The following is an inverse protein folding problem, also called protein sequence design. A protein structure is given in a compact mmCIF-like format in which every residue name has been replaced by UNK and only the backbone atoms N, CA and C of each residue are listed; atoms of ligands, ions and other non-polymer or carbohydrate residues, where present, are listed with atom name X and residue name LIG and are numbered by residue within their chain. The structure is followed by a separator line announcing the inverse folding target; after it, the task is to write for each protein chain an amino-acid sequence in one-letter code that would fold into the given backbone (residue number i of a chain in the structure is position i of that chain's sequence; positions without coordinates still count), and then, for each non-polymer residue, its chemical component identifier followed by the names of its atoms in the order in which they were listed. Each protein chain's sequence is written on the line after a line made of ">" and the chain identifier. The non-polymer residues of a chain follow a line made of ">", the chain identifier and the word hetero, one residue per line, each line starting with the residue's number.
data_IF_223431675655
#
_entry.id   IF_223431675655
#
_cell.length_a   1.000
_cell.length_b   1.000
_cell.length_c   1.000
_cell.angle_alpha   90.00
_cell.angle_beta   90.00
_cell.angle_gamma   90.00
#
_symmetry.space_group_name_H-M   'P 1'
#
loop_
_entity.id
_entity.type
_entity.pdbx_description
1 polymer ?
#
# COMPACT_ATOMS: atom_id res chain seq x y z
N UNK A 1 -20.97 -1.68 1.18
CA UNK A 1 -20.76 -2.86 0.75
C UNK A 1 -22.12 -3.39 -0.45
N UNK A 2 -21.70 -4.64 -1.32
CA UNK A 2 -22.51 -5.00 -2.25
C UNK A 2 -23.43 -5.89 -1.41
N UNK A 3 -25.17 -5.62 -1.63
CA UNK A 3 -25.69 -6.69 -0.92
C UNK A 3 -25.78 -7.65 -1.09
N UNK A 4 -25.62 -8.36 0.14
CA UNK A 4 -25.86 -9.75 0.25
C UNK A 4 -24.69 -10.42 0.68
N UNK A 5 -23.31 -9.10 0.40
CA UNK A 5 -21.77 -9.51 0.43
C UNK A 5 -21.10 -9.96 2.18
N UNK A 6 -20.54 -10.83 1.80
CA UNK A 6 -19.53 -10.98 2.81
C UNK A 6 -18.88 -9.75 3.88
N UNK A 7 -18.90 -9.06 5.79
CA UNK A 7 -18.38 -8.11 5.67
C UNK A 7 -16.81 -9.18 5.81
N UNK A 8 -15.96 -8.62 5.41
CA UNK A 8 -14.21 -8.81 5.34
C UNK A 8 -13.73 -9.12 6.75
N UNK A 9 -13.13 -10.44 7.33
CA UNK A 9 -12.65 -11.10 8.31
C UNK A 9 -11.53 -11.58 8.28
N UNK A 10 -10.73 -11.03 9.81
CA UNK A 10 -9.61 -11.76 9.52
C UNK A 10 -9.88 -13.28 9.97
N UNK A 11 -8.91 -14.27 9.81
CA UNK A 11 -8.93 -15.77 10.07
C UNK A 11 -9.61 -16.29 11.23
N UNK A 12 -9.07 -14.99 12.74
CA UNK A 12 -9.64 -15.40 14.07
C UNK A 12 -11.25 -15.22 13.95
N UNK A 13 -11.82 -14.86 12.80
CA UNK A 13 -13.33 -14.18 12.22
C UNK A 13 -14.04 -12.88 13.31
N UNK A 14 -12.91 -12.01 13.22
CA UNK A 14 -13.15 -11.02 13.76
C UNK A 14 -13.18 -10.08 12.64
N UNK A 15 -14.21 -9.32 12.25
CA UNK A 15 -14.44 -7.88 11.36
C UNK A 15 -13.48 -6.99 11.34
N UNK A 16 -12.73 -6.69 10.06
CA UNK A 16 -12.22 -5.62 9.88
C UNK A 16 -12.58 -4.23 9.93
N UNK A 17 -12.31 -3.32 10.38
CA UNK A 17 -12.62 -1.34 10.10
C UNK A 17 -12.53 -1.19 8.47
N UNK A 18 -13.48 -0.56 8.66
CA UNK A 18 -13.55 0.65 7.33
C UNK A 18 -12.66 1.45 7.34
N UNK A 19 -11.40 1.93 6.21
CA UNK A 19 -10.77 2.98 6.38
C UNK A 19 -11.81 3.99 4.90
N UNK A 20 -12.05 3.24 3.95
CA UNK A 20 -12.04 3.99 3.07
C UNK A 20 -12.64 3.94 1.73
N UNK A 21 -13.62 4.33 0.96
CA UNK A 21 -14.01 3.72 -0.03
C UNK A 21 -13.36 4.97 -1.18
N UNK A 22 -13.20 4.35 -3.22
CA UNK A 22 -12.61 5.09 -3.83
C UNK A 22 -13.55 4.80 -4.84
N UNK A 23 -14.03 5.73 -5.45
CA UNK A 23 -14.58 5.77 -6.38
C UNK A 23 -13.71 5.98 -7.86
N UNK A 24 -13.41 4.62 -8.32
CA UNK A 24 -12.77 4.93 -9.79
C UNK A 24 -13.29 5.33 -11.46
N UNK A 25 -14.37 5.60 -11.28
CA UNK A 25 -15.01 6.65 -12.44
C UNK A 25 -14.84 8.46 -12.19
N UNK A 26 -13.84 8.47 -10.65
CA UNK A 26 -13.70 10.06 -10.61
C UNK A 26 -11.83 9.75 -10.54
N UNK A 27 -11.30 8.51 -10.54
CA UNK A 27 -9.83 8.87 -10.28
C UNK A 27 -9.94 8.97 -12.22
N UNK A 28 -8.58 9.81 -12.71
CA UNK A 28 -8.31 9.75 -13.83
C UNK A 28 -7.45 8.13 -14.64
N UNK A 29 -7.65 7.35 -14.49
CA UNK A 29 -7.00 5.88 -13.98
C UNK A 29 -6.17 5.64 -15.73
N UNK A 30 -6.47 6.19 -16.99
CA UNK A 30 -6.21 6.40 -18.07
C UNK A 30 -4.95 6.80 -18.19
N UNK A 31 -4.13 7.74 -17.15
CA UNK A 31 -2.84 8.27 -17.16
C UNK A 31 -2.16 7.85 -16.18
N UNK A 32 -2.54 7.43 -15.00
CA UNK A 32 -2.22 6.25 -14.11
C UNK A 32 -1.38 5.44 -14.59
N UNK A 33 -0.02 4.72 -13.78
CA UNK A 33 0.78 3.85 -14.18
C UNK A 33 0.20 2.80 -13.26
N UNK A 34 -1.14 2.31 -12.84
CA UNK A 34 -1.07 1.27 -12.37
C UNK A 34 -2.64 1.28 -13.19
N UNK A 35 -3.25 -0.48 -13.32
CA UNK A 35 -4.16 -0.65 -14.74
C UNK A 35 -5.68 -0.67 -13.64
N UNK A 36 -5.81 0.24 -13.18
CA UNK A 36 -6.91 -0.01 -12.37
C UNK A 36 -8.26 0.17 -13.10
N UNK A 37 -9.55 -0.40 -12.88
CA UNK A 37 -10.59 -0.62 -13.43
C UNK A 37 -11.06 0.71 -13.93
N UNK A 38 -12.02 1.37 -15.08
CA UNK A 38 -12.27 2.52 -15.13
C UNK A 38 -13.37 3.41 -14.61
N UNK A 39 -14.20 2.18 -13.79
CA UNK A 39 -15.12 2.59 -13.19
C UNK A 39 -15.45 1.43 -11.51
N UNK A 40 -16.33 1.76 -10.61
CA UNK A 40 -16.33 0.78 -9.70
C UNK A 40 -15.70 1.71 -8.25
N UNK A 41 -15.77 1.04 -7.35
CA UNK A 41 -15.64 1.08 -5.90
C UNK A 41 -14.77 0.36 -5.30
N UNK A 42 -13.25 0.60 -4.95
CA UNK A 42 -12.73 -0.08 -4.01
C UNK A 42 -12.76 0.40 -2.36
N UNK A 43 -13.28 -0.61 -1.80
CA UNK A 43 -13.08 -0.29 -0.46
C UNK A 43 -12.14 -1.19 0.39
N UNK A 44 -11.43 -0.04 1.27
CA UNK A 44 -10.40 -0.28 1.84
C UNK A 44 -10.63 -0.96 3.56
N UNK A 45 -10.22 -1.90 4.18
CA UNK A 45 -10.23 -2.43 5.21
C UNK A 45 -9.31 -2.61 6.25
N UNK A 46 -8.91 -2.40 7.50
CA UNK A 46 -8.11 -2.94 8.14
C UNK A 46 -8.42 -3.39 9.45
N UNK A 47 -7.26 -4.04 10.40
CA UNK A 47 -7.10 -4.00 11.41
C UNK A 47 -6.90 -3.22 12.31
N UNK A 48 -6.89 -2.56 13.50
CA UNK A 48 -5.90 -2.09 14.01
C UNK A 48 -5.55 -2.76 15.06
N UNK A 49 -3.88 -2.40 15.28
CA UNK A 49 -3.29 -3.37 15.99
C UNK A 49 -3.46 -3.72 17.44
N UNK A 50 -3.86 -1.90 18.02
CA UNK A 50 -3.64 -1.78 19.48
C UNK A 50 -5.39 -2.58 19.82
N UNK A 51 -6.27 -2.61 19.27
CA UNK A 51 -7.25 -3.77 19.45
C UNK A 51 -6.61 -5.31 20.13
N UNK A 52 -5.74 -5.50 19.29
CA UNK A 52 -5.44 -7.19 19.65
C UNK A 52 -3.74 -7.25 19.07
N UNK A 53 -2.82 -7.06 20.49
CA UNK A 53 -1.74 -7.11 20.36
C UNK A 53 -1.07 -8.27 20.45
N UNK A 54 -1.93 -9.27 20.08
CA UNK A 54 -1.59 -10.68 19.77
C UNK A 54 -1.25 -11.24 18.27
N UNK A 55 -2.51 -10.46 17.82
CA UNK A 55 -2.32 -10.51 16.08
C UNK A 55 -1.17 -9.68 15.65
N UNK A 56 0.07 -10.36 14.58
CA UNK A 56 0.88 -9.45 14.58
C UNK A 56 0.90 -8.64 13.39
N UNK A 57 0.79 -7.14 12.89
CA UNK A 57 0.79 -6.76 12.22
C UNK A 57 2.07 -5.96 11.14
N UNK A 58 3.47 -6.43 12.16
CA UNK A 58 4.46 -5.45 11.80
C UNK A 58 4.66 -6.47 10.58
N UNK A 59 5.32 -6.02 9.55
CA UNK A 59 6.05 -6.72 8.64
C UNK A 59 7.39 -5.77 8.80
N UNK A 60 7.94 -5.41 9.75
CA UNK A 60 9.44 -5.42 10.38
C UNK A 60 10.37 -6.78 10.64
N UNK A 61 9.48 -7.48 10.66
CA UNK A 61 9.86 -9.06 10.96
C UNK A 61 8.91 -10.35 9.97
N UNK A 62 9.67 -11.46 9.55
CA UNK A 62 9.08 -11.98 9.12
C UNK A 62 7.67 -12.64 9.34
N UNK A 63 6.41 -12.27 8.81
CA UNK A 63 4.94 -13.13 9.32
C UNK A 63 5.41 -14.71 9.50
N UNK A 64 4.94 -15.87 9.88
CA UNK A 64 4.85 -17.29 9.76
C UNK A 64 3.97 -17.17 8.98
N UNK A 65 4.14 -17.83 7.55
CA UNK A 65 3.31 -18.33 6.67
C UNK A 65 2.07 -18.23 6.91
N UNK A 66 1.08 -18.35 8.09
CA UNK A 66 -0.05 -18.66 8.58
C UNK A 66 -0.30 -17.42 8.87
N UNK A 67 -0.02 -16.76 9.02
CA UNK A 67 -0.86 -15.34 9.48
C UNK A 67 -1.52 -14.41 8.40
N UNK A 68 -2.43 -13.96 8.88
CA UNK A 68 -3.37 -13.27 8.57
C UNK A 68 -3.21 -11.64 7.90
N UNK A 69 -3.96 -11.48 6.30
CA UNK A 69 -3.27 -10.23 5.89
C UNK A 69 -4.21 -9.24 6.97
N UNK A 70 -3.83 -8.17 7.90
CA UNK A 70 -4.23 -7.35 9.18
C UNK A 70 -5.12 -6.14 7.90
N UNK A 71 -5.28 -6.31 6.63
CA UNK A 71 -6.05 -5.21 5.34
C UNK A 71 -6.64 -6.39 4.36
N UNK A 72 -7.30 -5.95 3.87
CA UNK A 72 -8.63 -6.23 2.61
C UNK A 72 -9.25 -5.25 1.83
N UNK A 73 -9.42 -5.83 -0.02
CA UNK A 73 -9.79 -4.53 -0.51
C UNK A 73 -10.97 -5.41 -1.13
N UNK A 74 -12.27 -4.77 -1.24
CA UNK A 74 -13.39 -5.44 -1.34
C UNK A 74 -13.26 -4.37 -3.49
N UNK A 75 -13.24 -5.42 -3.94
CA UNK A 75 -13.77 -4.18 -5.40
C UNK A 75 -15.10 -4.45 -5.47
N UNK A 76 -15.73 -3.53 -5.83
CA UNK A 76 -17.66 -3.54 -6.11
C UNK A 76 -17.46 -2.91 -7.60
N UNK A 77 -18.18 -3.63 -8.45
CA UNK A 77 -18.32 -3.13 -9.94
C UNK A 77 -19.23 -2.29 -9.83
N UNK A 78 -19.08 -1.39 -10.79
CA UNK A 78 -20.49 -0.52 -11.27
C UNK A 78 -21.42 -0.90 -11.51
N UNK A 79 -22.56 -0.44 -11.03
CA UNK A 79 -23.90 -0.67 -11.15
C UNK A 79 -24.29 -1.88 -10.10
N UNK A 80 -23.55 -2.16 -9.48
CA UNK A 80 -23.76 -3.11 -8.39
C UNK A 80 -24.31 -2.61 -7.22
N UNK A 81 -25.31 -3.17 -6.64
CA UNK A 81 -26.51 -2.57 -5.70
C UNK A 81 -25.53 -2.80 -4.75
N UNK A 82 -25.47 -1.45 -3.50
CA UNK A 82 -24.80 -1.64 -2.26
C UNK A 82 -25.93 -1.26 -1.32
N UNK A 83 -25.34 -1.18 0.02
CA UNK A 83 -26.13 -0.89 1.17
C UNK A 83 -25.02 -0.45 2.30
N UNK A 84 -25.24 0.70 3.10
CA UNK A 84 -24.63 1.25 3.86
C UNK A 84 -24.80 0.08 5.19
N UNK A 85 -23.07 -0.14 5.62
CA UNK A 85 -23.54 -1.10 6.65
C UNK A 85 -22.80 -0.69 7.70
N UNK A 86 -23.16 -0.80 8.97
CA UNK A 86 -21.99 -0.15 9.95
C UNK A 86 -21.47 -2.22 10.98
N UNK A 87 -20.95 -1.90 11.14
CA UNK A 87 -20.37 -3.05 12.11
C UNK A 87 -20.69 -2.76 13.79
N UNK A 88 -21.63 -3.82 14.37
CA UNK A 88 -22.09 -3.90 15.52
C UNK A 88 -20.93 -3.75 16.97
N UNK A 89 -20.64 -2.37 17.51
CA UNK A 89 -19.79 -2.15 18.43
C UNK A 89 -18.14 -0.94 17.74
N UNK A 90 -18.12 -1.19 16.47
CA UNK A 90 -17.51 -0.85 15.68
C UNK A 90 -16.89 1.10 16.21
N UNK A 91 -15.60 1.57 15.97
CA UNK A 91 -15.60 2.74 16.51
C UNK A 91 -16.15 3.40 14.90
N UNK A 92 -16.99 5.08 15.18
CA UNK A 92 -17.19 5.79 13.49
C UNK A 92 -16.80 6.84 13.58
N UNK A 93 -15.32 7.18 12.87
CA UNK A 93 -14.61 7.91 12.40
C UNK A 93 -15.47 9.13 11.79
N UNK A 94 -15.38 10.56 11.47
CA UNK A 94 -15.60 11.66 10.76
C UNK A 94 -15.25 11.04 9.50
N UNK A 95 -16.24 11.29 8.69
CA UNK A 95 -16.33 11.47 7.31
C UNK A 95 -15.66 11.88 6.48
N UNK A 96 -14.44 12.12 6.28
CA UNK A 96 -13.86 13.35 5.07
C UNK A 96 -13.65 12.89 3.85
N UNK A 97 -14.54 13.46 3.24
CA UNK A 97 -14.60 14.08 1.31
C UNK A 97 -13.33 14.25 0.80
N UNK A 98 -12.45 13.25 0.09
CA UNK A 98 -11.51 13.30 -0.30
C UNK A 98 -11.10 13.84 -1.77
N UNK A 99 -10.46 14.72 -2.02
CA UNK A 99 -10.21 15.02 -3.70
C UNK A 99 -9.05 15.15 -3.84
N UNK A 100 -8.20 15.26 -4.83
CA UNK A 100 -7.11 14.33 -5.67
C UNK A 100 -6.89 14.96 -6.66
N UNK A 101 -5.33 15.57 -6.33
CA UNK A 101 -4.25 15.67 -7.58
C UNK A 101 -3.46 14.74 -8.54
N UNK A 102 -3.53 15.11 -10.02
CA UNK A 102 -2.60 14.14 -10.50
C UNK A 102 -0.85 14.99 -10.15
N UNK A 103 -0.29 13.89 -10.03
CA UNK A 103 1.05 14.27 -9.16
C UNK A 103 1.98 12.98 -10.40
N UNK A 104 3.29 13.58 -10.20
CA UNK A 104 3.99 12.71 -10.90
C UNK A 104 4.87 12.05 -8.99
N UNK A 105 5.39 10.91 -8.64
CA UNK A 105 5.51 10.15 -7.97
C UNK A 105 7.38 10.08 -8.19
N UNK A 106 8.31 9.83 -7.34
CA UNK A 106 9.20 8.91 -8.02
C UNK A 106 9.74 7.43 -7.08
N UNK A 107 10.00 6.81 -7.64
CA UNK A 107 10.70 6.02 -6.55
C UNK A 107 11.76 5.90 -5.41
N UNK A 108 11.35 6.17 -3.80
CA UNK A 108 12.49 6.23 -3.27
C UNK A 108 13.47 5.46 -2.98
N UNK A 109 14.60 5.55 -1.53
CA UNK A 109 16.10 4.65 -2.07
C UNK A 109 15.14 3.14 -1.47
N UNK A 110 16.10 2.36 -2.15
CA UNK A 110 15.99 1.06 -2.01
C UNK A 110 14.99 0.42 -2.99
N UNK A 111 13.65 1.23 -3.66
CA UNK A 111 13.02 0.92 -4.51
C UNK A 111 13.34 -0.16 -5.85
N UNK A 112 12.64 -1.24 -6.13
CA UNK A 112 12.95 -2.40 -6.91
C UNK A 112 13.49 -1.50 -8.46
N UNK A 113 12.26 -0.56 -9.04
CA UNK A 113 12.54 0.26 -10.23
C UNK A 113 13.92 1.10 -10.12
N UNK A 114 14.03 1.81 -8.71
CA UNK A 114 15.43 2.67 -8.81
C UNK A 114 16.74 1.94 -8.73
N UNK A 115 16.63 0.54 -8.45
CA UNK A 115 17.80 -0.34 -8.01
C UNK A 115 18.09 -0.82 -9.36
N UNK A 116 17.04 -0.73 -10.35
CA UNK A 116 17.31 -1.01 -11.78
C UNK A 116 17.26 -0.02 -12.71
N UNK A 117 16.82 0.76 -12.43
CA UNK A 117 17.50 2.18 -13.50
C UNK A 117 18.75 2.59 -13.01
N UNK A 118 19.34 2.26 -12.05
CA UNK A 118 20.49 2.87 -11.26
C UNK A 118 21.56 2.04 -11.30
N UNK A 119 21.43 0.27 -12.08
CA UNK A 119 22.56 -0.38 -12.13
C UNK A 119 23.67 -0.87 -13.77
N UNK A 120 23.14 0.26 -14.21
CA UNK A 120 24.57 0.13 -15.53
C UNK A 120 25.03 1.20 -15.02
N UNK A 121 24.96 2.47 -14.73
CA UNK A 121 25.65 3.21 -14.43
C UNK A 121 26.82 3.93 -13.97
N UNK A 122 27.96 4.30 -14.60
CA UNK A 122 29.35 4.40 -14.27
C UNK A 122 29.66 4.33 -12.89
N UNK A 123 30.53 3.82 -12.49
CA UNK A 123 31.09 3.25 -11.53
C UNK A 123 31.25 4.64 -9.77
N UNK A 124 31.83 5.98 -11.08
CA UNK A 124 31.55 6.84 -10.29
C UNK A 124 30.07 7.55 -9.59
N UNK A 125 29.27 7.19 -10.63
CA UNK A 125 28.05 7.52 -10.70
C UNK A 125 27.18 6.48 -9.33
N UNK A 126 27.79 5.54 -9.63
CA UNK A 126 26.71 4.29 -8.42
C UNK A 126 27.56 4.90 -6.92
N UNK A 127 28.72 4.89 -7.05
CA UNK A 127 29.31 5.78 -5.83
C UNK A 127 28.77 6.85 -5.16
N UNK A 128 28.41 7.99 -6.05
CA UNK A 128 28.00 8.95 -5.58
C UNK A 128 26.50 8.40 -5.11
N UNK A 129 25.06 7.80 -6.13
CA UNK A 129 24.40 6.92 -4.94
C UNK A 129 24.26 6.38 -4.29
N UNK A 130 25.74 6.05 -3.23
CA UNK A 130 25.68 4.92 -3.14
C UNK A 130 27.11 5.54 -1.32
N UNK A 131 27.29 6.74 -1.31
CA UNK A 131 28.03 7.47 -0.62
C UNK A 131 27.42 8.30 0.19
N UNK A 132 27.29 7.64 1.60
CA UNK A 132 26.46 7.55 2.58
C UNK A 132 26.27 9.61 2.91
N UNK A 133 27.50 10.22 2.61
CA UNK A 133 26.76 11.90 2.99
C UNK A 133 26.58 12.66 1.76
N UNK A 134 26.70 12.42 1.01
CA UNK A 134 26.14 12.97 -0.60
C UNK A 134 24.79 12.26 -0.93
N UNK A 135 24.65 10.69 -0.71
CA UNK A 135 23.23 10.17 -0.59
C UNK A 135 22.20 10.89 0.47
N UNK A 136 22.48 11.31 1.44
CA UNK A 136 21.96 11.95 2.34
C UNK A 136 21.20 13.67 2.01
N UNK A 137 21.93 14.27 1.99
CA UNK A 137 21.70 15.71 0.81
C UNK A 137 20.95 15.59 -0.24
N UNK A 138 21.18 14.62 -1.06
CA UNK A 138 20.13 14.34 -2.45
C UNK A 138 19.10 14.04 -1.58
N UNK A 139 18.83 13.09 -0.94
CA UNK A 139 17.53 12.42 -0.41
C UNK A 139 17.07 12.87 1.09
N UNK A 140 17.29 14.09 1.23
CA UNK A 140 16.78 15.38 2.27
C UNK A 140 16.46 15.83 0.85
N UNK A 141 16.71 16.67 0.55
CA UNK A 141 16.63 17.51 -0.56
C UNK A 141 15.03 17.32 -1.56
N UNK A 142 15.44 16.18 -1.77
CA UNK A 142 14.21 15.38 -2.71
C UNK A 142 13.41 15.32 -2.29
N UNK A 143 13.33 14.88 -0.66
CA UNK A 143 12.58 15.01 0.22
C UNK A 143 11.50 15.96 0.56
N UNK A 144 12.28 17.36 1.03
CA UNK A 144 11.57 18.49 1.04
C UNK A 144 10.82 18.96 -0.06
N UNK A 145 11.21 18.66 -1.45
CA UNK A 145 10.69 19.08 -2.56
C UNK A 145 9.64 18.15 -2.67
N UNK A 146 9.16 17.04 -2.14
CA UNK A 146 7.92 15.53 -2.69
C UNK A 146 7.12 16.30 -1.23
N UNK A 147 5.75 16.54 -1.89
CA UNK A 147 4.65 16.54 -1.02
C UNK A 147 4.57 15.45 -0.01
N UNK A 148 4.70 15.03 1.43
CA UNK A 148 5.12 14.34 2.04
C UNK A 148 4.22 14.68 3.43
N UNK A 149 3.14 13.36 3.56
CA UNK A 149 2.28 12.62 2.97
C UNK A 149 1.01 13.33 3.25
N UNK A 150 0.66 12.40 2.56
CA UNK A 150 -0.87 12.56 1.67
C UNK A 150 -1.83 11.64 1.55
N UNK A 151 -2.86 11.09 1.66
CA UNK A 151 -3.61 9.60 0.73
C UNK A 151 -3.45 9.32 -0.70
N UNK A 152 -2.87 8.13 -1.27
CA UNK A 152 -2.55 7.90 -2.87
C UNK A 152 -3.18 7.04 -3.05
N UNK A 153 -3.56 7.01 -4.52
CA UNK A 153 -4.07 5.83 -5.59
C UNK A 153 -2.72 5.87 -6.64
N UNK A 154 -2.66 4.88 -6.62
CA UNK A 154 -1.09 4.33 -7.68
C UNK A 154 0.37 5.05 -7.20
N UNK A 155 1.19 4.84 -8.70
CA UNK A 155 2.41 5.59 -8.06
C UNK A 155 3.30 4.83 -7.13
N UNK A 156 4.18 5.49 -6.93
CA UNK A 156 5.34 5.05 -5.70
C UNK A 156 4.97 5.34 -4.42
N UNK A 157 4.63 4.47 -3.45
CA UNK A 157 4.75 4.31 -2.35
C UNK A 157 5.68 5.47 -1.65
N UNK A 158 4.98 6.36 -0.49
CA UNK A 158 5.75 6.58 0.52
C UNK A 158 6.54 6.02 1.63
N UNK A 159 6.98 4.73 1.03
CA UNK A 159 7.24 4.03 2.44
C UNK A 159 7.96 4.41 3.53
N UNK A 160 8.06 4.45 4.93
CA UNK A 160 8.28 5.00 5.65
C UNK A 160 9.98 4.33 6.28
N UNK A 161 9.78 2.81 6.10
CA UNK A 161 10.79 1.39 6.36
C UNK A 161 10.64 1.62 4.83
N UNK A 162 10.73 -0.04 4.68
CA UNK A 162 11.57 -1.14 3.48
C UNK A 162 10.48 -0.49 2.40
N UNK A 163 10.49 -0.73 1.16
CA UNK A 163 10.21 -0.39 0.41
C UNK A 163 8.68 -1.60 0.08
N UNK A 164 7.49 -0.89 -0.14
CA UNK A 164 6.18 -2.04 0.32
C UNK A 164 6.21 -3.04 -0.57
N UNK A 165 6.83 -2.61 -2.37
CA UNK A 165 6.86 -3.72 -3.11
C UNK A 165 8.34 -4.60 -2.50
N UNK A 166 8.85 -4.82 -1.78
CA UNK A 166 10.23 -5.41 -1.67
C UNK A 166 9.20 -6.46 -0.27
N UNK A 167 8.36 -5.78 0.23
CA UNK A 167 7.87 -6.07 1.48
C UNK A 167 7.21 -7.11 0.72
N UNK A 168 6.11 -7.33 -0.04
CA UNK A 168 5.19 -7.65 -1.03
C UNK A 168 5.81 -8.58 -0.94
N UNK A 169 6.71 -8.30 -2.15
CA UNK A 169 7.70 -10.02 -2.44
C UNK A 169 8.18 -11.07 -1.51
N UNK A 170 8.76 -10.08 -0.36
CA UNK A 170 8.79 -11.41 0.77
C UNK A 170 7.79 -12.10 1.35
N UNK A 171 6.85 -11.43 1.28
CA UNK A 171 5.34 -11.98 1.62
C UNK A 171 4.83 -12.67 0.98
N UNK A 172 5.46 -13.07 -0.41
CA UNK A 172 4.98 -14.00 -1.26
C UNK A 172 5.73 -15.47 -0.99
N UNK A 173 7.00 -14.81 -1.05
CA UNK A 173 8.30 -15.66 -1.53
C UNK A 173 8.42 -16.52 -0.56
N UNK A 174 8.20 -16.00 0.84
CA UNK A 174 8.56 -16.49 1.92
C UNK A 174 9.78 -15.54 2.73
N UNK A 175 9.39 -15.41 3.59
CA UNK A 175 10.14 -14.16 4.80
C UNK A 175 11.50 -15.08 4.52
N UNK A 176 12.01 -15.80 4.38
CA UNK A 176 13.07 -15.78 5.10
C UNK A 176 14.06 -15.92 4.09
N UNK A 177 13.51 -15.55 2.80
CA UNK A 177 14.37 -15.33 1.76
C UNK A 177 15.44 -14.18 1.89
N UNK A 178 16.80 -14.38 1.67
CA UNK A 178 17.42 -13.20 2.04
C UNK A 178 17.39 -12.15 0.67
N UNK A 179 17.64 -10.65 1.07
CA UNK A 179 17.75 -9.79 0.68
C UNK A 179 19.04 -9.75 -0.65
N UNK A 180 19.81 -10.35 -0.38
CA UNK A 180 20.75 -10.67 -1.47
C UNK A 180 20.53 -11.38 -2.58
N UNK A 181 19.23 -11.69 -2.89
CA UNK A 181 18.82 -13.24 -3.45
C UNK A 181 18.19 -12.58 -5.10
N UNK A 182 18.62 -12.37 -5.95
CA UNK A 182 17.92 -12.15 -7.24
C UNK A 182 16.86 -12.35 -7.42
N UNK A 183 16.06 -13.47 -6.91
CA UNK A 183 14.55 -13.73 -7.16
C UNK A 183 13.61 -12.97 -6.37
N UNK A 184 14.13 -12.42 -5.56
CA UNK A 184 13.20 -11.66 -4.66
C UNK A 184 13.29 -9.73 -5.42
N UNK A 185 14.20 -9.66 -5.96
CA UNK A 185 14.17 -8.53 -6.50
C UNK A 185 13.47 -8.58 -8.07
N UNK A 186 13.75 -9.83 -8.56
CA UNK A 186 12.32 -9.98 -9.93
C UNK A 186 10.92 -10.07 -9.26
N UNK A 187 10.98 -10.53 -8.36
CA UNK A 187 9.26 -10.64 -7.58
C UNK A 187 9.17 -8.95 -7.38
N UNK A 188 9.55 -8.58 -6.70
CA UNK A 188 9.42 -7.13 -6.40
C UNK A 188 8.91 -6.71 -7.57
N UNK A 189 9.56 -6.35 -8.49
CA UNK A 189 9.26 -6.05 -9.98
C UNK A 189 7.91 -5.51 -10.54
N UNK A 190 7.24 -6.71 -10.04
CA UNK A 190 5.72 -7.23 -10.29
C UNK A 190 5.04 -6.27 -9.83
N UNK A 191 5.20 -6.15 -8.23
CA UNK A 191 4.30 -5.12 -6.78
C UNK A 191 4.43 -3.69 -7.41
N UNK A 192 3.08 -2.84 -7.43
CA UNK A 192 2.45 -1.88 -7.01
C UNK A 192 2.17 -1.65 -5.80
N UNK A 193 2.46 0.05 -5.39
CA UNK A 193 1.01 0.77 -4.70
C UNK A 193 -0.15 0.56 -5.32
N UNK A 194 -1.12 -0.20 -4.57
CA UNK A 194 -2.67 0.32 -5.20
C UNK A 194 -3.33 1.53 -4.50
N UNK A 195 -3.17 1.64 -3.17
CA UNK A 195 -3.23 2.68 -2.13
C UNK A 195 -2.77 2.96 -1.13
N UNK A 196 -2.68 3.92 -0.58
CA UNK A 196 -1.87 4.21 0.53
C UNK A 196 -2.67 5.19 0.88
N UNK A 197 -3.19 4.82 2.69
CA UNK A 197 -3.73 5.89 3.60
C UNK A 197 -2.65 6.49 4.63
N UNK A 198 -2.01 7.58 4.59
CA UNK A 198 -1.49 8.24 5.52
C UNK A 198 -2.29 8.43 7.45
N UNK A 199 -2.21 9.00 8.34
CA UNK A 199 -2.35 9.37 9.33
C UNK A 199 -2.84 11.03 8.52
N UNK A 200 -4.69 11.24 9.34
CA UNK A 200 -5.54 12.29 8.72
C UNK A 200 -5.94 12.55 9.76
N UNK A 201 -5.59 13.90 10.25
CA UNK A 201 -6.10 14.71 11.47
C UNK A 201 -7.84 14.75 11.08
N UNK A 202 -7.71 15.38 9.91
CA UNK A 202 -9.45 15.48 10.00
C UNK A 202 -10.77 14.64 10.00
N UNK A 203 -9.55 13.26 9.71
CA UNK A 203 -10.52 12.39 9.78
C UNK A 203 -10.78 11.55 11.47
N UNK A 204 -10.06 12.03 12.34
CA UNK A 204 -9.58 11.90 13.43
C UNK A 204 -8.83 9.96 13.47
N UNK A 205 -8.14 10.05 12.81
CA UNK A 205 -7.40 8.71 12.19
C UNK A 205 -5.85 9.12 12.33
N UNK A 206 -5.17 8.22 13.22
CA UNK A 206 -3.79 8.70 13.54
C UNK A 206 -3.18 7.52 13.64
N UNK A 207 -1.99 6.76 12.63
CA UNK A 207 -1.34 5.71 12.99
C UNK A 207 0.50 5.90 13.41
N UNK A 208 0.73 7.33 13.16
CA UNK A 208 2.15 7.74 13.03
C UNK A 208 2.72 7.10 11.82
N UNK A 209 2.14 6.74 11.13
CA UNK A 209 2.70 6.11 9.71
C UNK A 209 1.28 6.54 8.82
N UNK A 210 1.80 4.93 8.01
CA UNK A 210 0.56 4.85 6.68
C UNK A 210 0.58 3.24 6.88
N UNK A 211 -1.06 3.65 5.85
CA UNK A 211 -1.39 1.82 5.56
C UNK A 211 -0.99 1.79 4.16
N UNK A 212 -0.87 0.49 3.50
CA UNK A 212 -0.06 0.86 2.50
C UNK A 212 -1.45 -1.08 1.93
N UNK A 213 -1.94 -0.70 0.75
CA UNK A 213 -2.57 -1.79 0.10
C UNK A 213 -1.33 -1.96 -1.47
N UNK A 214 -0.76 -2.86 -1.26
CA UNK A 214 0.15 -2.92 -2.74
C UNK A 214 -0.50 -4.42 -3.75
N UNK A 215 -0.01 -4.57 -4.76
CA UNK A 215 -0.54 -5.55 -5.95
C UNK A 215 0.49 -5.62 -6.93
N UNK A 216 -0.02 -7.26 -7.21
CA UNK A 216 0.88 -7.21 -8.29
C UNK A 216 0.19 -6.65 -9.99
N UNK A 217 0.94 -5.95 -10.84
CA UNK A 217 -0.14 -5.40 -11.57
C UNK A 217 -0.49 -6.16 -12.64
N UNK A 218 -0.64 -7.57 -12.38
CA UNK A 218 -1.72 -8.28 -13.33
C UNK A 218 -2.70 -8.69 -12.57
N UNK A 219 -2.92 -8.66 -11.19
CA UNK A 219 -4.08 -9.22 -10.73
C UNK A 219 -4.98 -8.03 -10.75
N UNK A 220 -4.40 -6.66 -10.75
CA UNK A 220 -5.12 -5.31 -10.93
C UNK A 220 -6.20 -5.11 -12.14
N UNK A 221 -5.06 -5.43 -13.20
CA UNK A 221 -5.59 -5.62 -14.40
C UNK A 221 -6.76 -7.30 -14.99
N UNK A 222 -6.36 -8.02 -13.54
CA UNK A 222 -7.38 -9.17 -13.95
C UNK A 222 -8.67 -8.90 -12.98
N UNK A 223 -8.46 -7.99 -11.90
CA UNK A 223 -9.65 -7.18 -11.20
C UNK A 223 -9.59 -8.33 -9.73
N UNK A 224 -8.47 -8.91 -9.47
CA UNK A 224 -8.23 -10.01 -8.45
C UNK A 224 -8.08 -9.58 -7.25
N UNK A 225 -8.88 -8.32 -6.76
CA UNK A 225 -8.29 -6.73 -5.39
C UNK A 225 -8.20 -8.34 -4.46
N UNK A 226 -8.74 -8.91 -4.45
CA UNK A 226 -8.58 -9.90 -2.75
C UNK A 226 -6.92 -10.80 -3.04
N UNK A 227 -6.59 -10.64 -3.94
CA UNK A 227 -5.02 -10.69 -3.73
C UNK A 227 -3.95 -9.30 -3.19
N UNK A 228 -4.58 -8.20 -2.57
CA UNK A 228 -3.97 -7.70 -2.24
C UNK A 228 -2.85 -7.69 -1.17
N UNK A 229 -1.76 -7.32 -0.47
CA UNK A 229 -1.43 -7.25 0.50
C UNK A 229 -1.44 -5.90 0.93
N UNK A 230 -1.35 -6.48 2.15
CA UNK A 230 -1.22 -5.31 3.27
C UNK A 230 -0.30 -5.17 4.03
N UNK A 231 0.37 -3.62 4.38
CA UNK A 231 1.49 -3.57 5.11
C UNK A 231 1.10 -2.21 5.41
N UNK A 232 1.78 -2.30 7.08
CA UNK A 232 1.51 -1.30 7.97
C UNK A 232 2.96 -0.63 8.27
N UNK A 233 3.39 0.66 8.12
CA UNK A 233 4.59 1.65 8.79
C UNK A 233 4.51 2.46 9.30
N UNK A 234 4.82 2.35 10.44
CA UNK A 234 5.35 3.59 11.65
C UNK A 234 6.57 4.12 11.52
N UNK A 235 6.71 5.53 11.41
CA UNK A 235 7.30 6.29 11.79
C UNK A 235 8.59 6.11 12.74
#
# INVERSE_FOLDING_TARGET
>A
MPIGGEWPRSPAGRPLGFVAGIDLGRVPVSVLDVPLPADGTLLLFYRDPSEDPYEVFRISDPEPDDQPPAGHVVYVPAGTATTTRTEPGATVYPEVPLTGDLIATGPRRGHPALEHAVADLPEQDRRFLTETTRRVEFWDELSRRSRIPGHRVGGYAHAWQEPVELVSAWTRLGTSVPNSDPALWEEARHWTSLVQIDSDHDADMEWFGSLYWTMRRADIAATRFDAATFIFQVS
#
